data_IF_181488835693
#
_entry.id   IF_181488835693
#
_cell.length_a   1.000
_cell.length_b   1.000
_cell.length_c   1.000
_cell.angle_alpha   90.00
_cell.angle_beta   90.00
_cell.angle_gamma   90.00
#
_symmetry.space_group_name_H-M   'P 1'
#
loop_
_entity.id
_entity.type
_entity.pdbx_description
1 polymer ?
#
# COMPACT_ATOMS: atom_id res chain seq x y z
N UNK A 1 -22.16 -17.31 10.36
CA UNK A 1 -21.32 -16.93 9.58
C UNK A 1 -22.16 -15.63 8.30
N UNK A 2 -21.93 -14.35 8.29
CA UNK A 2 -22.75 -13.54 7.56
C UNK A 2 -22.28 -13.52 6.36
N UNK A 3 -23.04 -13.13 5.40
CA UNK A 3 -22.76 -12.69 3.86
C UNK A 3 -21.35 -11.84 3.49
N UNK A 4 -21.31 -11.16 4.41
CA UNK A 4 -19.97 -10.31 4.04
C UNK A 4 -19.12 -11.63 4.09
N UNK A 5 -18.51 -12.22 5.46
CA UNK A 5 -17.49 -13.92 5.62
C UNK A 5 -17.89 -15.14 4.97
N UNK A 6 -19.05 -14.88 3.70
CA UNK A 6 -19.32 -16.02 2.87
C UNK A 6 -18.49 -15.70 1.40
N UNK A 7 -18.58 -13.85 1.24
CA UNK A 7 -17.88 -13.28 0.14
C UNK A 7 -16.20 -12.81 0.01
N UNK A 8 -16.25 -12.67 1.53
CA UNK A 8 -14.63 -12.80 1.88
C UNK A 8 -14.02 -14.27 1.47
N UNK A 9 -14.27 -14.89 2.44
CA UNK A 9 -13.91 -16.55 1.97
C UNK A 9 -14.13 -17.44 0.42
N UNK A 10 -15.25 -16.83 -0.34
CA UNK A 10 -15.09 -16.93 -1.86
C UNK A 10 -14.25 -16.45 -3.00
N UNK A 11 -14.04 -14.99 -2.37
CA UNK A 11 -12.63 -14.52 -2.77
C UNK A 11 -11.79 -14.79 -2.82
N UNK A 12 -11.15 -15.09 -1.77
CA UNK A 12 -10.03 -15.93 -1.52
C UNK A 12 -9.81 -17.59 -1.62
N UNK A 13 -10.64 -17.71 -1.86
CA UNK A 13 -10.91 -19.46 -2.39
C UNK A 13 -10.97 -19.24 -4.09
N UNK A 14 -11.72 -18.51 -4.28
CA UNK A 14 -11.49 -18.44 -5.56
C UNK A 14 -9.36 -18.12 -6.35
N UNK A 15 -9.76 -16.89 -5.61
CA UNK A 15 -7.90 -16.40 -5.68
C UNK A 15 -6.86 -17.41 -5.80
N UNK A 16 -6.92 -18.69 -4.96
CA UNK A 16 -6.41 -19.69 -4.30
C UNK A 16 -6.11 -20.55 -5.39
N UNK A 17 -7.29 -20.87 -6.23
CA UNK A 17 -7.64 -21.75 -7.06
C UNK A 17 -7.15 -21.14 -8.86
N UNK A 18 -7.25 -20.09 -8.83
CA UNK A 18 -7.00 -18.99 -10.19
C UNK A 18 -5.49 -19.38 -9.88
N UNK A 19 -5.05 -18.79 -9.07
CA UNK A 19 -3.45 -18.90 -9.03
C UNK A 19 -2.82 -20.51 -9.08
N UNK A 20 -3.46 -21.24 -8.99
CA UNK A 20 -2.96 -23.01 -9.49
C UNK A 20 -3.15 -23.19 -10.69
N UNK A 21 -3.83 -22.25 -11.43
CA UNK A 21 -4.76 -22.78 -12.89
C UNK A 21 -3.68 -22.74 -13.58
N UNK A 22 -3.87 -22.80 -14.93
CA UNK A 22 -2.98 -22.09 -16.18
C UNK A 22 -3.21 -20.82 -16.64
N UNK A 23 -2.23 -20.76 -17.37
CA UNK A 23 -2.43 -19.04 -17.62
C UNK A 23 -3.46 -18.97 -18.93
N UNK A 24 -3.99 -17.70 -18.68
CA UNK A 24 -5.05 -17.42 -19.72
C UNK A 24 -4.09 -16.75 -20.78
N UNK A 25 -4.93 -17.05 -22.16
CA UNK A 25 -4.23 -16.78 -23.44
C UNK A 25 -5.16 -15.28 -23.65
N UNK A 26 -4.77 -14.40 -23.89
CA UNK A 26 -6.00 -13.38 -24.36
C UNK A 26 -5.15 -12.31 -25.33
N UNK A 27 -6.29 -12.15 -25.90
CA UNK A 27 -6.01 -11.15 -27.59
C UNK A 27 -6.10 -9.83 -27.23
N UNK A 28 -4.85 -8.72 -27.24
CA UNK A 28 -5.03 -7.55 -26.71
C UNK A 28 -4.84 -6.69 -27.84
N UNK A 29 -5.46 -6.10 -28.27
CA UNK A 29 -5.69 -4.75 -29.13
C UNK A 29 -4.92 -3.93 -28.85
N UNK A 30 -4.01 -3.26 -29.80
CA UNK A 30 -3.73 -1.52 -29.37
C UNK A 30 -3.97 -0.87 -30.24
N UNK A 31 -4.26 0.06 -29.59
CA UNK A 31 -4.95 1.20 -30.36
C UNK A 31 -4.59 2.59 -30.45
N UNK A 32 -4.01 3.21 -31.37
CA UNK A 32 -3.58 4.49 -31.81
C UNK A 32 -4.55 5.28 -31.79
N UNK A 33 -4.87 6.59 -31.20
CA UNK A 33 -6.03 7.39 -31.45
C UNK A 33 -4.85 9.18 -31.58
N UNK A 34 -5.26 9.17 -33.01
CA UNK A 34 -4.84 10.57 -33.40
C UNK A 34 -5.96 12.24 -32.92
N UNK A 35 -5.55 12.90 -31.90
CA UNK A 35 -6.48 14.31 -32.42
C UNK A 35 -6.17 15.21 -32.21
N UNK A 36 -6.12 16.15 -32.98
CA UNK A 36 -4.96 17.43 -32.73
C UNK A 36 -3.74 17.09 -32.92
N UNK A 37 -3.18 17.63 -31.72
CA UNK A 37 -2.01 17.05 -31.56
C UNK A 37 -1.40 16.38 -30.68
N UNK A 38 -2.24 15.39 -29.89
CA UNK A 38 -2.17 14.32 -29.34
C UNK A 38 -2.34 13.24 -29.60
N UNK A 39 -1.44 12.34 -29.67
CA UNK A 39 -1.33 11.06 -29.71
C UNK A 39 -1.51 9.88 -28.57
N UNK A 40 -2.61 9.10 -28.33
CA UNK A 40 -3.05 8.36 -27.13
C UNK A 40 -2.59 6.94 -27.66
N UNK A 41 -2.01 5.83 -26.79
CA UNK A 41 -1.94 4.44 -27.27
C UNK A 41 -3.17 4.32 -25.79
N UNK A 42 -4.03 2.88 -26.46
CA UNK A 42 -5.18 2.27 -25.40
C UNK A 42 -4.45 0.67 -25.74
N UNK A 43 -4.00 0.18 -25.08
CA UNK A 43 -4.34 -1.41 -25.15
C UNK A 43 -5.09 -1.45 -24.02
N UNK A 44 -6.22 -2.56 -25.09
CA UNK A 44 -7.44 -3.36 -24.18
C UNK A 44 -7.68 -4.69 -24.63
N UNK A 45 -7.75 -5.76 -23.71
CA UNK A 45 -8.24 -7.36 -23.98
C UNK A 45 -9.49 -7.35 -24.49
N UNK A 46 -9.75 -7.64 -25.90
CA UNK A 46 -11.15 -7.84 -26.57
C UNK A 46 -10.76 -9.25 -26.88
N UNK A 47 -9.90 -10.36 -26.55
CA UNK A 47 -10.80 -11.99 -27.09
C UNK A 47 -9.89 -12.83 -25.74
N UNK A 48 -10.66 -13.86 -25.13
CA UNK A 48 -10.33 -14.88 -24.15
C UNK A 48 -9.89 -15.69 -25.67
N UNK A 49 -8.49 -16.27 -25.63
CA UNK A 49 -8.17 -17.49 -26.62
C UNK A 49 -8.20 -18.84 -25.66
N UNK A 50 -7.32 -18.67 -24.75
CA UNK A 50 -7.35 -19.94 -23.64
C UNK A 50 -7.99 -19.12 -22.69
N UNK A 51 -8.76 -19.94 -21.81
CA UNK A 51 -9.65 -19.09 -20.65
C UNK A 51 -8.73 -19.20 -19.59
N UNK A 52 -8.11 -20.75 -19.18
CA UNK A 52 -7.14 -20.62 -18.20
C UNK A 52 -7.74 -20.32 -16.83
N UNK A 53 -6.93 -19.45 -15.84
CA UNK A 53 -7.84 -19.01 -14.59
C UNK A 53 -8.82 -18.22 -14.81
N UNK A 54 -9.56 -17.46 -15.93
CA UNK A 54 -10.28 -16.92 -16.38
C UNK A 54 -11.49 -17.56 -16.33
N UNK A 55 -11.77 -18.66 -15.96
CA UNK A 55 -12.92 -19.60 -15.10
C UNK A 55 -13.64 -19.37 -14.22
N UNK A 56 -12.39 -18.75 -13.79
CA UNK A 56 -12.98 -18.96 -12.26
C UNK A 56 -12.59 -17.28 -12.36
N UNK A 57 -11.91 -16.45 -12.07
CA UNK A 57 -11.94 -14.93 -12.48
C UNK A 57 -11.47 -14.66 -13.56
N UNK A 58 -12.79 -13.61 -13.79
CA UNK A 58 -13.17 -13.19 -15.20
C UNK A 58 -12.83 -12.12 -15.70
N UNK A 59 -12.20 -11.50 -16.26
CA UNK A 59 -11.01 -10.55 -16.84
C UNK A 59 -12.20 -9.72 -17.57
N UNK A 60 -12.45 -8.46 -17.72
CA UNK A 60 -13.30 -7.30 -18.50
C UNK A 60 -12.46 -7.34 -19.42
N UNK A 61 -13.25 -7.92 -20.48
CA UNK A 61 -13.06 -7.58 -22.61
C UNK A 61 -13.85 -6.19 -22.85
N UNK A 62 -12.83 -5.38 -23.74
CA UNK A 62 -13.55 -4.51 -24.62
C UNK A 62 -13.94 -4.97 -25.77
N UNK A 63 -14.64 -4.36 -26.36
CA UNK A 63 -15.30 -4.43 -27.92
C UNK A 63 -14.40 -3.89 -28.70
N UNK A 64 -13.74 -4.93 -29.75
CA UNK A 64 -12.48 -4.62 -30.91
C UNK A 64 -13.24 -3.38 -31.46
N UNK A 65 -12.00 -2.64 -31.59
CA UNK A 65 -12.46 -0.75 -32.03
C UNK A 65 -12.28 -1.42 -34.02
N UNK A 66 -12.89 -0.34 -34.40
CA UNK A 66 -12.37 -0.52 -36.05
C UNK A 66 -11.59 1.01 -36.34
N UNK A 67 -11.11 0.77 -36.92
CA UNK A 67 -9.68 1.90 -37.77
C UNK A 67 -10.77 2.95 -37.98
N UNK A 68 -10.95 3.94 -37.99
CA UNK A 68 -11.67 4.91 -38.70
C UNK A 68 -11.83 6.34 -38.02
N UNK A 69 -12.70 7.30 -38.89
CA UNK A 69 -12.86 8.71 -37.86
C UNK A 69 -13.82 8.48 -37.17
N UNK A 70 -13.82 8.65 -35.39
CA UNK A 70 -14.28 8.75 -34.12
C UNK A 70 -14.96 10.12 -34.19
N UNK A 71 -16.25 10.19 -33.61
CA UNK A 71 -16.78 11.39 -33.79
C UNK A 71 -16.68 11.19 -31.84
N UNK A 72 -16.66 12.49 -31.00
CA UNK A 72 -16.05 12.93 -29.43
C UNK A 72 -18.06 13.00 -29.24
N UNK A 73 -18.34 11.87 -28.07
CA UNK A 73 -19.33 12.38 -27.94
C UNK A 73 -19.81 12.83 -26.49
N UNK A 74 -18.53 12.65 -25.60
CA UNK A 74 -18.40 13.33 -24.64
C UNK A 74 -16.95 13.57 -24.42
N UNK A 75 -16.77 14.68 -23.35
CA UNK A 75 -15.39 15.33 -23.12
C UNK A 75 -15.82 15.75 -21.35
N UNK A 76 -15.23 15.10 -21.18
CA UNK A 76 -15.05 14.55 -19.37
C UNK A 76 -13.91 15.58 -18.64
N UNK A 77 -14.05 16.59 -18.10
CA UNK A 77 -13.19 17.32 -17.08
C UNK A 77 -13.69 17.26 -15.81
N UNK A 78 -12.00 16.92 -15.12
CA UNK A 78 -12.25 17.33 -13.53
C UNK A 78 -10.89 17.53 -13.01
N UNK A 79 -11.14 18.31 -11.83
CA UNK A 79 -9.76 19.10 -11.70
C UNK A 79 -9.09 17.70 -10.54
N UNK A 80 -7.62 17.85 -10.56
CA UNK A 80 -7.23 16.68 -10.55
C UNK A 80 -6.29 17.99 -9.09
N UNK A 81 -6.89 17.82 -8.04
CA UNK A 81 -6.22 18.40 -6.68
C UNK A 81 -4.52 18.10 -6.35
N UNK A 82 -3.45 18.25 -6.51
CA UNK A 82 -2.48 17.82 -6.37
C UNK A 82 -2.48 16.01 -6.35
N UNK A 83 -1.08 15.76 -5.01
CA UNK A 83 -0.93 14.08 -4.71
C UNK A 83 -1.95 13.53 -4.67
N UNK A 84 -2.80 12.87 -4.43
CA UNK A 84 -3.86 12.15 -3.96
C UNK A 84 -3.79 11.40 -2.76
N UNK A 85 -4.44 11.94 -1.83
CA UNK A 85 -4.78 11.24 -0.08
C UNK A 85 -4.42 9.75 -0.37
N UNK A 86 -3.48 9.06 0.53
CA UNK A 86 -3.45 7.52 0.60
C UNK A 86 -4.66 7.09 1.34
N UNK A 87 -5.12 5.81 0.62
CA UNK A 87 -5.42 4.76 1.60
C UNK A 87 -4.98 4.15 2.31
N UNK A 88 -5.55 3.24 3.20
CA UNK A 88 -5.03 2.47 3.96
C UNK A 88 -4.16 1.28 3.18
N UNK A 89 -4.53 0.62 2.27
CA UNK A 89 -3.98 -0.48 1.39
C UNK A 89 -2.51 0.56 0.97
N UNK A 90 -3.05 1.67 0.47
CA UNK A 90 -1.28 2.75 -0.19
C UNK A 90 -0.27 2.42 0.89
N UNK A 91 -0.99 2.91 2.52
CA UNK A 91 0.15 2.78 3.46
C UNK A 91 0.83 1.32 3.60
N UNK A 92 0.23 0.69 3.34
CA UNK A 92 0.69 -1.08 3.95
C UNK A 92 1.58 -0.89 2.64
N UNK A 93 1.11 -0.83 1.43
CA UNK A 93 2.11 -0.83 0.22
C UNK A 93 3.40 -0.27 0.21
N UNK A 94 3.29 1.25 0.74
CA UNK A 94 4.42 2.17 0.77
C UNK A 94 5.19 1.38 2.20
N UNK A 95 4.78 1.35 3.26
CA UNK A 95 5.14 0.20 4.53
C UNK A 95 6.37 -1.01 3.98
N UNK A 96 5.50 -1.82 2.94
CA UNK A 96 6.14 -2.75 2.24
C UNK A 96 7.46 -2.73 1.26
N UNK A 97 6.95 -1.51 0.49
CA UNK A 97 8.22 -1.02 -0.28
C UNK A 97 9.19 -0.67 0.62
N UNK A 98 8.81 0.13 1.47
CA UNK A 98 10.12 0.54 2.46
C UNK A 98 10.63 -0.66 3.47
N UNK A 99 10.32 -1.46 3.56
CA UNK A 99 10.62 -2.80 4.71
C UNK A 99 10.81 -1.73 5.98
N UNK A 100 9.16 -1.50 5.94
CA UNK A 100 8.67 -1.02 7.66
C UNK A 100 7.62 -2.09 7.97
N UNK A 101 8.02 -2.82 9.04
CA UNK A 101 6.55 -3.18 9.56
C UNK A 101 6.87 -4.97 8.59
N UNK A 102 6.07 -5.59 9.76
CA UNK A 102 5.80 -6.90 8.68
C UNK A 102 4.11 -7.25 8.60
N UNK A 103 4.09 -8.10 7.91
CA UNK A 103 2.63 -8.14 7.29
C UNK A 103 1.36 -8.44 8.37
N UNK A 104 2.18 -8.95 9.56
CA UNK A 104 1.60 -9.37 11.02
C UNK A 104 1.35 -7.71 11.50
N UNK A 105 1.89 -7.00 11.45
CA UNK A 105 1.78 -5.62 12.46
C UNK A 105 1.24 -4.36 10.93
N UNK A 106 1.14 -4.55 10.09
CA UNK A 106 0.86 -3.89 9.09
C UNK A 106 -0.86 -2.85 9.50
N UNK A 107 -1.85 -3.79 9.32
CA UNK A 107 -3.22 -3.04 9.98
C UNK A 107 -3.37 -2.78 11.53
N UNK A 108 -2.05 -3.70 12.31
CA UNK A 108 -1.98 -2.98 13.74
C UNK A 108 -1.71 -1.36 14.02
N UNK A 109 -0.90 -1.20 12.91
CA UNK A 109 -0.01 0.17 13.11
C UNK A 109 -1.60 1.09 12.42
N UNK A 110 -2.05 0.87 11.65
CA UNK A 110 -2.59 1.71 11.17
C UNK A 110 -3.83 1.84 11.67
N UNK A 111 -4.60 0.91 12.50
CA UNK A 111 -5.77 0.87 13.77
C UNK A 111 -5.13 1.61 14.85
N UNK A 112 -4.14 2.00 15.48
CA UNK A 112 -3.45 2.44 16.04
C UNK A 112 -3.08 3.91 16.11
N UNK A 113 -2.79 4.10 14.31
CA UNK A 113 -2.91 5.85 14.13
C UNK A 113 -4.48 6.41 14.31
N UNK A 114 -5.34 5.35 13.68
CA UNK A 114 -6.87 6.03 13.31
C UNK A 114 -7.73 5.76 15.30
N UNK A 115 -6.94 4.67 15.92
CA UNK A 115 -7.30 4.80 17.55
C UNK A 115 -6.77 6.11 18.09
N UNK A 116 -5.95 6.43 17.95
CA UNK A 116 -5.13 7.47 18.53
C UNK A 116 -5.05 9.08 17.99
N UNK A 117 -6.48 9.10 16.83
CA UNK A 117 -6.81 10.34 16.10
C UNK A 117 -5.47 11.04 15.72
N UNK A 118 -4.67 10.42 15.23
CA UNK A 118 -3.69 10.94 14.39
C UNK A 118 -3.55 10.96 12.76
N UNK A 119 -4.30 10.18 12.36
CA UNK A 119 -5.07 10.53 10.94
C UNK A 119 -6.77 9.88 11.30
N UNK A 120 -7.67 10.18 10.23
CA UNK A 120 -9.08 9.85 10.26
C UNK A 120 -9.04 9.50 8.93
N UNK A 121 -10.41 8.88 8.57
CA UNK A 121 -10.49 7.90 7.63
C UNK A 121 -11.83 9.44 6.60
N UNK A 122 -11.51 9.69 5.61
CA UNK A 122 -12.46 10.60 4.90
C UNK A 122 -13.88 9.62 4.58
N UNK A 123 -15.33 9.58 4.83
CA UNK A 123 -16.40 8.84 4.76
C UNK A 123 -16.50 8.91 3.23
N UNK A 124 -16.46 9.82 2.68
CA UNK A 124 -16.84 9.37 1.12
C UNK A 124 -15.51 8.66 0.47
N UNK A 125 -14.64 9.09 0.35
CA UNK A 125 -13.40 8.66 -0.88
C UNK A 125 -12.45 7.10 0.01
N UNK A 126 -12.93 6.91 1.28
CA UNK A 126 -12.09 6.35 2.09
C UNK A 126 -10.47 6.56 2.37
N UNK A 127 -10.12 7.55 2.32
CA UNK A 127 -8.81 8.42 2.33
C UNK A 127 -8.45 8.53 3.86
N UNK A 128 -7.04 8.40 3.98
CA UNK A 128 -6.18 8.94 5.23
C UNK A 128 -6.51 10.14 5.19
N UNK A 129 -6.60 10.72 6.48
CA UNK A 129 -6.39 11.95 6.40
C UNK A 129 -5.54 12.48 7.87
N UNK A 130 -4.53 13.35 7.87
CA UNK A 130 -3.83 13.65 9.05
C UNK A 130 -4.54 14.65 9.93
N UNK A 131 -4.70 14.46 10.73
CA UNK A 131 -5.25 15.90 12.01
C UNK A 131 -4.11 16.61 12.29
N UNK A 132 -4.68 17.95 12.80
CA UNK A 132 -3.46 18.58 13.40
C UNK A 132 -2.99 18.10 14.86
N UNK A 133 -3.46 17.44 15.66
CA UNK A 133 -2.68 16.19 16.78
C UNK A 133 -1.47 15.91 15.95
N UNK A 134 -2.05 14.36 14.74
CA UNK A 134 -1.33 13.92 14.33
C UNK A 134 0.60 14.68 13.84
N UNK A 135 -0.06 15.43 13.39
CA UNK A 135 0.91 16.32 12.62
C UNK A 135 1.80 17.01 13.81
N UNK A 136 1.23 17.78 14.83
CA UNK A 136 2.00 18.03 15.96
C UNK A 136 2.56 17.36 16.53
N UNK A 137 2.42 15.99 17.06
CA UNK A 137 3.02 14.51 17.58
C UNK A 137 4.37 14.27 16.68
N UNK A 138 3.85 14.19 15.51
CA UNK A 138 4.87 14.12 14.19
C UNK A 138 6.25 15.07 14.01
N UNK A 139 5.71 16.55 14.28
CA UNK A 139 6.90 17.44 14.64
C UNK A 139 7.36 17.27 15.42
N UNK A 140 7.16 17.39 17.14
CA UNK A 140 7.69 17.17 17.83
C UNK A 140 8.90 15.79 18.11
N UNK A 141 7.82 14.49 17.65
CA UNK A 141 8.80 13.40 17.85
C UNK A 141 10.21 13.59 16.44
N UNK A 142 9.59 14.32 15.28
CA UNK A 142 11.01 14.24 14.44
C UNK A 142 12.11 15.33 14.98
N UNK A 143 11.69 16.63 15.40
CA UNK A 143 13.13 17.07 16.28
C UNK A 143 13.46 16.63 17.59
N UNK A 144 12.80 16.16 18.52
CA UNK A 144 13.52 15.73 19.70
C UNK A 144 14.07 14.21 19.36
N UNK A 145 13.74 13.09 18.55
CA UNK A 145 13.52 12.17 18.45
C UNK A 145 14.17 11.54 17.26
N UNK A 146 14.61 12.61 16.15
CA UNK A 146 14.48 12.11 15.00
C UNK A 146 15.65 10.56 14.73
N UNK A 147 16.89 10.42 15.42
CA UNK A 147 17.19 9.33 15.49
C UNK A 147 16.35 7.82 15.52
N UNK A 148 15.72 7.93 16.41
CA UNK A 148 14.68 6.90 17.11
C UNK A 148 13.75 6.83 15.96
N UNK A 149 13.05 7.35 15.73
CA UNK A 149 11.58 7.14 14.58
C UNK A 149 12.17 7.48 13.21
N UNK A 150 13.28 7.18 13.11
CA UNK A 150 13.49 7.34 11.49
C UNK A 150 13.56 5.99 10.98
N UNK A 151 12.78 5.69 9.69
CA UNK A 151 12.71 4.57 8.47
C UNK A 151 13.80 3.68 8.75
N UNK A 152 15.11 4.19 8.56
CA UNK A 152 16.34 3.70 8.73
C UNK A 152 16.35 3.13 10.30
N UNK A 153 15.95 3.55 11.21
CA UNK A 153 15.96 2.64 12.54
C UNK A 153 14.89 1.90 12.49
N UNK A 154 13.93 2.05 12.09
CA UNK A 154 13.33 0.79 11.92
C UNK A 154 13.56 -0.29 11.37
N UNK A 155 14.12 0.18 10.24
CA UNK A 155 14.71 -0.77 9.33
C UNK A 155 15.89 -1.81 9.94
N UNK A 156 16.63 -1.19 10.74
CA UNK A 156 17.87 -1.81 11.81
C UNK A 156 17.42 -2.17 12.52
N UNK A 157 16.11 -2.59 13.13
CA UNK A 157 15.48 -3.10 14.50
C UNK A 157 14.84 -4.12 13.70
N UNK A 158 14.29 -4.06 12.60
CA UNK A 158 13.78 -5.73 12.00
C UNK A 158 14.66 -6.75 11.41
N UNK A 159 15.50 -5.88 10.86
CA UNK A 159 16.83 -6.61 10.06
C UNK A 159 17.69 -7.47 11.68
N UNK A 160 18.06 -6.61 12.46
CA UNK A 160 18.19 -7.41 13.74
C UNK A 160 17.69 -8.05 14.05
N UNK A 161 15.94 -8.13 14.89
CA UNK A 161 15.03 -8.85 14.32
C UNK A 161 15.31 -10.44 13.93
N UNK A 162 15.62 -10.61 12.73
CA UNK A 162 15.88 -11.22 11.88
C UNK A 162 17.03 -12.22 11.87
N UNK A 163 17.51 -11.26 12.12
CA UNK A 163 19.40 -11.83 12.43
C UNK A 163 18.97 -12.62 13.45
N UNK A 164 18.62 -12.43 14.89
CA UNK A 164 18.25 -13.29 15.94
C UNK A 164 17.53 -14.61 15.32
N UNK A 165 16.42 -14.51 14.81
CA UNK A 165 15.12 -16.02 14.54
C UNK A 165 16.71 -16.48 13.54
N UNK A 166 17.55 -16.04 12.64
CA UNK A 166 18.47 -16.75 12.05
C UNK A 166 19.50 -17.21 12.94
N UNK A 167 19.57 -17.03 14.29
CA UNK A 167 21.01 -17.56 14.91
C UNK A 167 22.53 -16.94 14.81
N UNK A 168 22.09 -15.85 14.06
CA UNK A 168 22.90 -14.38 13.55
C UNK A 168 23.70 -13.95 15.15
N UNK A 169 22.67 -13.50 15.71
CA UNK A 169 22.73 -12.50 16.61
C UNK A 169 21.66 -12.99 18.15
N UNK A 170 22.88 -12.60 19.39
CA UNK A 170 22.21 -12.96 20.34
C UNK A 170 21.51 -11.90 20.88
N UNK A 171 20.15 -12.33 21.24
CA UNK A 171 19.39 -10.83 21.91
C UNK A 171 19.41 -10.58 22.67
N UNK A 172 20.20 -11.55 23.77
CA UNK A 172 20.81 -10.51 25.19
C UNK A 172 21.49 -9.11 24.87
N UNK A 173 22.60 -9.28 23.96
CA UNK A 173 23.49 -8.30 23.37
C UNK A 173 22.60 -6.87 22.90
N UNK A 174 21.60 -7.50 22.07
CA UNK A 174 20.36 -6.31 21.53
C UNK A 174 20.29 -5.09 22.30
N UNK A 175 19.54 -6.32 23.27
CA UNK A 175 18.75 -5.72 24.96
C UNK A 175 19.74 -4.97 25.27
N UNK A 176 20.74 -5.46 25.76
CA UNK A 176 21.61 -4.60 26.11
C UNK A 176 22.18 -3.22 25.59
N UNK A 177 22.17 -3.66 24.40
CA UNK A 177 22.82 -2.05 23.82
C UNK A 177 21.42 -1.14 23.65
N UNK A 178 20.43 -1.47 23.55
CA UNK A 178 18.95 -0.73 23.71
C UNK A 178 18.85 0.14 24.88
N UNK A 179 19.34 -0.83 26.26
CA UNK A 179 19.05 -0.31 27.57
C UNK A 179 20.16 0.54 27.46
N UNK A 180 20.97 0.65 27.38
CA UNK A 180 22.36 1.70 27.49
C UNK A 180 22.01 3.11 26.55
N UNK A 181 21.25 2.81 24.69
CA UNK A 181 21.33 4.18 24.60
C UNK A 181 19.60 4.50 25.14
N UNK A 182 18.54 3.72 26.19
CA UNK A 182 17.41 4.32 26.58
C UNK A 182 17.96 5.25 27.53
N UNK A 183 18.85 4.57 28.57
CA UNK A 183 19.95 5.60 29.53
C UNK A 183 19.97 6.90 29.56
N UNK A 184 21.06 6.58 28.14
CA UNK A 184 21.53 7.93 28.14
C UNK A 184 20.49 9.15 26.94
N UNK A 185 19.36 8.51 26.95
CA UNK A 185 18.19 9.05 26.06
C UNK A 185 17.46 10.30 27.86
N UNK A 186 17.82 9.23 28.22
CA UNK A 186 16.90 9.40 30.16
C UNK A 186 17.76 10.63 30.69
N UNK A 187 19.32 10.56 30.62
CA UNK A 187 19.91 11.30 31.61
C UNK A 187 19.74 13.01 30.36
N UNK A 188 19.63 12.67 29.12
CA UNK A 188 20.18 13.74 28.47
C UNK A 188 18.61 14.66 28.54
N UNK A 189 17.36 14.17 29.57
CA UNK A 189 16.49 15.06 29.87
C UNK A 189 16.52 15.18 30.74
N UNK A 190 17.00 14.66 31.84
CA UNK A 190 17.35 15.02 33.07
C UNK A 190 18.08 16.44 33.18
N UNK A 191 18.97 16.78 32.42
CA UNK A 191 19.81 17.78 32.08
C UNK A 191 19.26 19.26 31.41
N UNK A 192 18.35 18.95 30.84
CA UNK A 192 17.83 20.08 30.28
C UNK A 192 16.13 20.89 31.03
N UNK A 193 15.71 19.68 32.61
CA UNK A 193 14.93 20.49 33.36
C UNK A 193 15.14 21.14 34.58
#
# INVERSE_FOLDING_TARGET
>A
LTGRHIALYNLIFNRFIASQMKKAKVLREKVKVEMMNMKIEVENDVEVLDAGFTLILPIKLSQKTKPGKMNIREIKHWRITGKPLFSEGDIIRMMKERRIGRPSTYSKIISTLLDRRYVIISPRKKKLIATRLGEEIYKYLNQTFKKYVSEETTRKLEKMMDDVENGKLDYITILQDLNEQLRKISESFKTTS
#
